data_IF_994849477285
#
_entry.id   IF_994849477285
#
_cell.length_a   1.000
_cell.length_b   1.000
_cell.length_c   1.000
_cell.angle_alpha   90.00
_cell.angle_beta   90.00
_cell.angle_gamma   90.00
#
_symmetry.space_group_name_H-M   'P 1'
#
loop_
_entity.id
_entity.type
_entity.pdbx_description
1 polymer ?
#
# COMPACT_ATOMS: atom_id res chain seq x y z
N UNK A 1 40.12 3.66 -36.68
CA UNK A 1 39.25 2.61 -36.82
C UNK A 1 38.82 2.14 -35.57
N UNK A 2 39.46 1.98 -34.16
CA UNK A 2 38.92 1.38 -33.19
C UNK A 2 37.87 2.19 -32.35
N UNK A 3 37.83 3.40 -32.18
CA UNK A 3 36.58 4.24 -31.52
C UNK A 3 35.37 3.57 -32.04
N UNK A 4 34.81 3.44 -33.21
CA UNK A 4 33.67 2.91 -33.87
C UNK A 4 33.48 1.30 -33.46
N UNK A 5 34.04 0.68 -33.13
CA UNK A 5 34.30 -0.36 -33.12
C UNK A 5 33.59 -1.28 -31.18
N UNK A 6 33.64 -0.40 -30.69
CA UNK A 6 33.69 -0.05 -28.93
C UNK A 6 32.00 0.68 -28.53
N UNK A 7 31.70 1.52 -29.46
CA UNK A 7 30.44 2.38 -29.47
C UNK A 7 29.45 1.00 -30.13
N UNK A 8 29.83 0.13 -31.09
CA UNK A 8 29.18 -1.04 -31.64
C UNK A 8 28.71 -2.07 -30.48
N UNK A 9 29.76 -2.31 -29.27
CA UNK A 9 29.57 -3.15 -28.38
C UNK A 9 28.80 -2.49 -27.54
N UNK A 10 28.52 -1.46 -27.00
CA UNK A 10 27.48 -1.11 -26.68
C UNK A 10 26.16 -0.46 -26.35
N UNK A 11 25.69 -0.90 -27.70
CA UNK A 11 24.52 -0.83 -28.45
C UNK A 11 23.56 -1.74 -28.31
N UNK A 12 24.50 -3.45 -27.86
CA UNK A 12 23.68 -4.62 -28.26
C UNK A 12 23.53 -4.99 -26.83
N UNK A 13 23.92 -4.22 -26.00
CA UNK A 13 23.59 -5.05 -24.34
C UNK A 13 22.23 -3.81 -23.80
N UNK A 14 21.72 -3.10 -24.23
CA UNK A 14 20.33 -2.61 -23.87
C UNK A 14 19.37 -3.51 -24.22
N UNK A 15 19.13 -4.38 -23.92
CA UNK A 15 17.63 -4.61 -23.96
C UNK A 15 16.50 -3.88 -22.96
N UNK A 16 16.36 -2.85 -23.45
CA UNK A 16 14.95 -2.07 -23.43
C UNK A 16 13.83 -3.10 -23.30
N UNK A 17 12.71 -2.90 -22.34
CA UNK A 17 11.31 -3.05 -22.59
C UNK A 17 10.97 -3.58 -24.27
N UNK A 18 11.05 -4.67 -24.90
CA UNK A 18 9.91 -4.65 -25.94
C UNK A 18 8.57 -4.33 -25.73
N UNK A 19 7.58 -3.37 -25.41
CA UNK A 19 6.97 -3.07 -25.32
C UNK A 19 6.33 -2.93 -26.40
N UNK A 20 5.57 -4.03 -27.19
CA UNK A 20 5.15 -3.92 -28.34
C UNK A 20 3.36 -3.36 -28.75
N UNK A 21 3.18 -3.09 -27.07
CA UNK A 21 1.85 -1.82 -27.46
C UNK A 21 0.98 -2.02 -26.30
N UNK A 22 0.13 -0.55 -25.67
CA UNK A 22 -0.60 -0.93 -24.38
C UNK A 22 -1.60 -1.13 -24.32
N UNK A 23 -1.79 -2.31 -23.99
CA UNK A 23 -3.85 -2.79 -24.18
C UNK A 23 -4.08 -2.46 -22.49
N UNK A 24 -5.05 -1.52 -22.39
CA UNK A 24 -5.67 -1.38 -20.77
C UNK A 24 -6.31 -2.27 -21.02
N UNK A 25 -5.96 -3.44 -19.71
CA UNK A 25 -7.12 -4.68 -19.65
C UNK A 25 -7.03 -3.91 -18.26
N UNK A 26 -8.70 -4.35 -17.91
CA UNK A 26 -9.12 -4.07 -16.53
C UNK A 26 -8.14 -4.75 -15.32
N UNK A 27 -7.59 -4.17 -14.07
CA UNK A 27 -6.93 -4.86 -13.68
C UNK A 27 -7.96 -5.83 -12.37
N UNK A 28 -7.63 -7.07 -12.36
CA UNK A 28 -7.99 -8.05 -11.47
C UNK A 28 -7.83 -7.95 -10.49
N UNK A 29 -8.60 -7.48 -9.68
CA UNK A 29 -7.84 -7.60 -7.96
C UNK A 29 -7.73 -9.13 -7.95
N UNK A 30 -6.05 -9.02 -6.63
CA UNK A 30 -6.13 -10.63 -6.23
C UNK A 30 -7.15 -10.84 -5.28
N UNK A 31 -7.77 -10.39 -4.89
CA UNK A 31 -8.96 -10.41 -3.82
C UNK A 31 -10.19 -11.40 -4.32
N UNK A 32 -9.85 -10.92 -5.29
CA UNK A 32 -10.74 -11.78 -6.55
C UNK A 32 -10.55 -13.26 -6.87
N UNK A 33 -9.73 -13.91 -6.64
CA UNK A 33 -9.00 -14.81 -7.04
C UNK A 33 -8.95 -15.82 -6.13
N UNK A 34 -8.74 -15.06 -4.88
CA UNK A 34 -8.07 -16.00 -3.31
C UNK A 34 -9.15 -15.47 -2.71
N UNK A 35 -9.90 -15.05 -2.78
CA UNK A 35 -11.46 -14.58 -2.05
C UNK A 35 -12.42 -16.21 -1.03
N UNK A 36 -12.30 -17.04 -1.58
CA UNK A 36 -12.99 -18.38 -1.24
C UNK A 36 -11.55 -19.25 -0.71
N UNK A 37 -10.46 -19.27 -0.81
CA UNK A 37 -9.45 -19.35 -0.15
C UNK A 37 -9.33 -19.08 1.23
N UNK A 38 -9.13 -17.83 1.12
CA UNK A 38 -9.08 -16.76 2.49
C UNK A 38 -10.16 -16.81 3.71
N UNK A 39 -11.79 -17.08 2.38
CA UNK A 39 -12.40 -16.96 3.84
C UNK A 39 -12.63 -18.57 4.19
N UNK A 40 -11.96 -19.83 4.00
CA UNK A 40 -11.41 -20.97 4.42
C UNK A 40 -11.04 -20.75 5.75
N UNK A 41 -9.42 -20.29 5.32
CA UNK A 41 -8.32 -20.00 6.58
C UNK A 41 -8.75 -19.03 7.23
N UNK A 42 -9.33 -17.89 7.23
CA UNK A 42 -9.66 -17.12 8.07
C UNK A 42 -11.04 -17.65 9.13
N UNK A 43 -11.76 -18.70 8.60
CA UNK A 43 -12.85 -19.23 10.00
C UNK A 43 -12.00 -20.10 11.19
N UNK A 44 -10.79 -20.35 10.40
CA UNK A 44 -10.30 -20.95 11.31
C UNK A 44 -9.00 -21.10 12.58
N UNK A 45 -9.43 -20.96 13.80
CA UNK A 45 -8.52 -20.34 14.86
C UNK A 45 -8.93 -19.26 15.85
N UNK A 46 -10.08 -18.38 15.81
CA UNK A 46 -10.48 -17.22 16.88
C UNK A 46 -12.03 -17.76 17.11
N UNK A 47 -12.18 -18.74 17.93
CA UNK A 47 -13.47 -18.74 18.66
C UNK A 47 -13.75 -17.75 19.32
N UNK A 48 -12.77 -17.16 20.04
CA UNK A 48 -13.11 -16.14 21.17
C UNK A 48 -13.65 -14.62 19.80
N UNK A 49 -12.95 -14.66 19.11
CA UNK A 49 -13.64 -13.22 18.20
C UNK A 49 -15.02 -13.87 17.67
N UNK A 50 -15.30 -15.32 17.17
CA UNK A 50 -16.35 -15.78 16.63
C UNK A 50 -17.37 -15.46 18.43
N UNK A 51 -17.18 -15.67 19.19
CA UNK A 51 -17.79 -15.59 20.27
C UNK A 51 -18.30 -14.39 20.51
N UNK A 52 -17.57 -13.12 20.48
CA UNK A 52 -17.54 -11.43 20.74
C UNK A 52 -18.79 -11.30 19.10
N UNK A 53 -18.34 -11.72 18.25
CA UNK A 53 -19.20 -11.30 17.44
C UNK A 53 -21.12 -11.77 16.95
N UNK A 54 -21.07 -13.14 17.60
CA UNK A 54 -21.89 -13.58 18.04
C UNK A 54 -22.89 -13.37 18.61
N UNK A 55 -22.13 -12.93 20.28
CA UNK A 55 -23.00 -12.22 21.22
C UNK A 55 -23.43 -10.73 20.83
N UNK A 56 -22.59 -10.13 19.59
CA UNK A 56 -23.05 -8.55 19.77
C UNK A 56 -24.67 -8.39 18.59
N UNK A 57 -25.25 -8.34 19.30
CA UNK A 57 -26.80 -8.46 18.98
C UNK A 57 -27.31 -7.09 18.21
N UNK A 58 -26.37 -6.20 18.64
CA UNK A 58 -26.79 -4.82 18.11
C UNK A 58 -26.11 -4.35 16.90
N UNK A 59 -24.84 -4.65 16.81
CA UNK A 59 -24.77 -4.92 15.40
C UNK A 59 -22.74 -5.04 15.96
N UNK A 60 -22.26 -4.90 15.20
CA UNK A 60 -20.51 -4.60 14.97
C UNK A 60 -20.42 -3.68 14.16
N UNK A 61 -19.38 -3.13 14.44
CA UNK A 61 -18.68 -1.39 13.81
C UNK A 61 -17.14 -2.12 13.64
N UNK A 62 -16.77 -2.57 12.61
CA UNK A 62 -15.04 -2.52 12.22
C UNK A 62 -14.27 -1.26 12.77
N UNK A 63 -13.58 -1.04 13.17
CA UNK A 63 -12.54 0.27 12.80
C UNK A 63 -10.78 -0.71 12.89
N UNK A 64 -10.15 0.02 11.12
CA UNK A 64 -9.11 -0.65 11.04
C UNK A 64 -8.32 0.66 10.10
N UNK A 65 -7.28 1.65 10.78
CA UNK A 65 -6.50 2.12 9.45
C UNK A 65 -5.07 1.59 8.84
N UNK A 66 -5.64 0.29 8.59
CA UNK A 66 -4.44 -1.00 8.24
C UNK A 66 -2.92 -0.66 8.41
N UNK A 67 -2.09 -1.18 7.70
CA UNK A 67 -0.94 -1.46 8.29
C UNK A 67 -0.04 0.12 7.90
N UNK A 68 -0.05 0.81 7.21
CA UNK A 68 0.51 2.14 6.70
C UNK A 68 -0.09 3.12 7.18
N UNK A 69 -0.95 3.28 8.06
CA UNK A 69 -1.45 4.18 9.16
C UNK A 69 -1.77 3.79 10.40
N UNK A 70 -0.69 3.36 11.55
CA UNK A 70 -0.45 3.12 12.30
C UNK A 70 -1.05 4.41 13.69
N UNK A 71 -2.45 3.49 14.43
CA UNK A 71 -3.63 4.33 14.76
C UNK A 71 -2.64 4.93 16.38
N UNK A 72 -1.52 4.45 16.61
CA UNK A 72 -1.11 4.42 17.76
C UNK A 72 -0.02 5.66 17.59
N UNK A 73 0.31 6.21 16.39
CA UNK A 73 1.00 6.98 15.88
C UNK A 73 0.55 8.94 15.22
N UNK A 74 -1.09 8.34 15.11
CA UNK A 74 -1.78 9.53 14.93
C UNK A 74 -1.80 10.46 15.96
N UNK A 75 -2.07 12.00 15.49
CA UNK A 75 -2.11 13.09 16.41
C UNK A 75 -2.97 12.65 18.02
N UNK A 76 -2.49 12.56 18.82
CA UNK A 76 -3.14 12.83 19.86
C UNK A 76 -4.62 13.05 20.02
N UNK A 77 -4.83 14.76 19.69
CA UNK A 77 -6.45 14.98 19.63
C UNK A 77 -7.01 14.13 18.72
N UNK A 78 -7.14 13.81 17.54
CA UNK A 78 -7.90 12.63 16.33
C UNK A 78 -7.73 11.53 17.43
N UNK A 79 -7.06 10.72 17.84
CA UNK A 79 -6.85 10.01 18.16
C UNK A 79 -8.18 9.34 19.52
N UNK A 80 -7.97 10.71 20.28
CA UNK A 80 -9.15 11.07 21.18
C UNK A 80 -10.26 11.09 20.99
N UNK A 81 -10.34 12.11 19.90
CA UNK A 81 -12.14 12.54 19.24
C UNK A 81 -12.45 10.94 18.69
N UNK A 82 -11.74 10.03 17.77
CA UNK A 82 -12.33 8.48 17.39
C UNK A 82 -12.66 7.82 17.95
N UNK A 83 -11.94 7.70 19.70
CA UNK A 83 -12.36 6.17 20.50
C UNK A 83 -13.27 6.81 21.59
N UNK A 84 -13.54 8.10 21.72
CA UNK A 84 -14.66 9.12 22.37
C UNK A 84 -15.88 8.59 21.35
N UNK A 85 -15.73 8.86 20.18
CA UNK A 85 -16.73 8.65 19.09
C UNK A 85 -17.32 7.50 19.14
N UNK A 86 -15.91 6.12 19.45
CA UNK A 86 -16.25 5.03 18.77
C UNK A 86 -17.17 4.40 20.58
N UNK A 87 -16.71 5.02 21.38
CA UNK A 87 -17.15 4.65 22.89
C UNK A 87 -18.73 5.45 22.74
N UNK A 88 -19.15 6.03 22.10
CA UNK A 88 -20.44 6.29 22.24
C UNK A 88 -21.54 5.46 21.34
N UNK A 89 -20.91 4.84 20.50
CA UNK A 89 -21.72 3.80 19.81
C UNK A 89 -22.93 2.53 20.49
N UNK A 90 -23.86 2.61 19.91
CA UNK A 90 -24.28 1.20 20.83
C UNK A 90 -24.25 0.21 20.29
N UNK A 91 -22.83 -0.58 19.93
CA UNK A 91 -22.58 -1.09 18.90
C UNK A 91 -21.37 -1.87 19.47
N UNK A 92 -20.99 -2.72 19.64
CA UNK A 92 -20.02 -3.62 19.48
C UNK A 92 -18.90 -3.23 18.72
N UNK A 93 -17.77 -2.47 18.74
CA UNK A 93 -16.37 -2.03 18.34
C UNK A 93 -15.32 -3.00 18.75
N UNK A 94 -15.02 -3.47 16.78
CA UNK A 94 -13.74 -4.22 17.11
C UNK A 94 -12.97 -2.95 16.80
N UNK A 95 -12.12 -2.80 16.89
CA UNK A 95 -10.81 -1.50 17.10
C UNK A 95 -9.15 -2.31 16.86
N UNK A 96 -8.59 -2.29 15.77
CA UNK A 96 -7.25 -2.92 15.37
C UNK A 96 -6.27 -1.38 16.24
N UNK A 97 -5.77 -1.75 16.99
CA UNK A 97 -4.34 -0.86 18.04
C UNK A 97 -3.18 -1.49 18.20
N UNK A 98 -2.03 -0.84 17.92
CA UNK A 98 -0.55 -1.17 17.88
C UNK A 98 -0.03 -1.11 19.15
N UNK A 99 -0.88 -0.65 20.44
CA UNK A 99 0.05 -0.52 21.07
C UNK A 99 -0.94 -1.44 22.55
N UNK A 100 0.03 -1.09 23.53
CA UNK A 100 -0.33 -2.37 24.86
C UNK A 100 -1.35 -1.83 25.92
N UNK A 101 -1.24 -0.53 26.06
CA UNK A 101 -2.31 0.12 26.74
C UNK A 101 -3.33 1.58 26.15
N UNK A 102 -4.37 1.84 26.83
CA UNK A 102 -5.09 2.93 26.27
C UNK A 102 -6.08 2.81 27.42
N UNK A 103 -5.44 4.11 28.06
CA UNK A 103 -6.03 4.61 29.66
C UNK A 103 -7.28 5.30 29.11
N UNK A 104 -8.44 4.37 29.59
CA UNK A 104 -9.75 5.41 29.24
C UNK A 104 -10.71 4.94 28.44
N UNK A 105 -9.92 3.36 27.94
CA UNK A 105 -10.80 2.48 26.78
C UNK A 105 -12.34 2.59 27.31
N UNK A 106 -13.17 2.46 26.20
CA UNK A 106 -14.52 2.18 26.76
C UNK A 106 -15.01 0.86 26.20
N UNK A 107 -16.09 0.49 27.42
CA UNK A 107 -16.40 -0.84 27.67
C UNK A 107 -17.01 -1.78 26.23
N UNK A 108 -17.67 -0.95 25.37
CA UNK A 108 -18.06 -1.19 23.85
C UNK A 108 -16.89 -1.53 22.76
N UNK A 109 -15.49 -1.39 23.28
CA UNK A 109 -14.39 -1.04 22.35
C UNK A 109 -13.25 -2.63 22.65
N UNK A 110 -13.47 -3.21 21.71
CA UNK A 110 -12.23 -4.25 21.91
C UNK A 110 -11.02 -3.94 21.07
N UNK A 111 -9.89 -3.51 21.71
CA UNK A 111 -9.08 -3.65 20.94
C UNK A 111 -8.11 -4.44 20.78
N UNK A 112 -7.41 -5.05 19.69
CA UNK A 112 -6.25 -6.08 18.98
C UNK A 112 -4.97 -5.65 18.41
N UNK A 113 -3.89 -5.96 18.67
CA UNK A 113 -3.23 -5.53 17.29
C UNK A 113 -3.22 -5.73 16.29
N UNK A 114 -3.93 -7.03 16.27
CA UNK A 114 -4.44 -7.31 14.77
C UNK A 114 -5.68 -8.50 14.83
N UNK A 115 -6.08 -8.21 13.81
CA UNK A 115 -7.62 -8.97 13.22
C UNK A 115 -7.44 -9.50 12.12
N UNK A 116 -8.54 -10.63 12.14
CA UNK A 116 -8.72 -11.68 10.72
C UNK A 116 -9.81 -10.72 9.99
N UNK A 117 -9.61 -9.46 9.51
CA UNK A 117 -10.32 -8.58 9.03
C UNK A 117 -10.74 -9.32 7.39
N UNK A 118 -10.86 -10.31 7.12
CA UNK A 118 -11.50 -10.69 6.08
C UNK A 118 -12.48 -11.64 6.88
N UNK A 119 -12.85 -12.40 8.36
CA UNK A 119 -13.15 -12.94 8.89
C UNK A 119 -14.38 -12.33 9.18
N UNK A 120 -13.96 -10.85 10.02
CA UNK A 120 -14.71 -10.15 10.38
C UNK A 120 -15.65 -9.57 9.66
N UNK A 121 -15.31 -9.17 8.42
CA UNK A 121 -15.99 -8.66 7.48
C UNK A 121 -17.12 -9.63 6.76
N UNK A 122 -16.80 -10.64 6.69
CA UNK A 122 -17.52 -12.18 6.23
C UNK A 122 -18.78 -12.23 7.16
N UNK A 123 -18.68 -11.35 8.60
CA UNK A 123 -19.79 -11.93 9.64
C UNK A 123 -21.33 -11.14 9.23
N UNK A 124 -22.28 -11.73 9.70
CA UNK A 124 -23.61 -11.29 9.50
C UNK A 124 -23.41 -9.62 10.22
N UNK A 125 -23.17 -9.88 11.64
CA UNK A 125 -23.51 -9.01 12.59
C UNK A 125 -22.97 -7.50 12.42
N UNK A 126 -21.61 -7.56 11.71
CA UNK A 126 -20.94 -6.54 10.66
C UNK A 126 -21.92 -5.25 9.92
N UNK A 127 -21.88 -3.81 10.68
CA UNK A 127 -22.69 -3.20 10.17
C UNK A 127 -22.01 -2.37 8.92
N UNK A 128 -20.80 -1.74 9.61
CA UNK A 128 -20.10 -0.76 9.14
C UNK A 128 -18.27 -1.18 9.50
N UNK A 129 -17.78 -0.91 8.18
CA UNK A 129 -16.22 -1.32 8.31
C UNK A 129 -15.89 0.95 8.56
N UNK A 130 -15.32 1.04 9.45
CA UNK A 130 -14.24 2.52 9.33
C UNK A 130 -13.22 2.01 8.95
N UNK A 131 -12.79 2.90 8.24
CA UNK A 131 -11.13 2.77 7.11
C UNK A 131 -10.71 3.97 6.76
N UNK A 132 -9.18 3.27 6.72
CA UNK A 132 -8.45 4.79 5.76
C UNK A 132 -8.23 4.69 4.36
N UNK A 133 -9.73 3.82 3.68
CA UNK A 133 -9.72 3.82 2.37
C UNK A 133 -8.36 3.19 1.87
N UNK A 134 -7.68 2.67 2.40
CA UNK A 134 -6.69 1.48 0.98
C UNK A 134 -7.22 0.76 0.09
N UNK A 135 -6.72 0.70 -0.92
CA UNK A 135 -7.30 -0.19 -1.52
C UNK A 135 -7.63 -1.56 -1.55
N UNK A 136 -6.65 -1.99 -0.86
CA UNK A 136 -7.18 -3.73 -0.35
C UNK A 136 -8.71 -3.96 0.85
N UNK A 137 -8.65 -2.73 1.48
CA UNK A 137 -9.82 -3.02 2.39
C UNK A 137 -10.57 -2.68 1.98
N UNK A 138 -10.62 -1.54 0.84
CA UNK A 138 -11.99 -1.17 0.18
C UNK A 138 -12.53 -2.49 -0.33
N UNK A 139 -11.70 -2.96 -1.26
CA UNK A 139 -12.20 -4.20 -2.02
C UNK A 139 -12.71 -5.53 -1.08
N UNK A 140 -12.08 -6.01 -0.05
CA UNK A 140 -12.66 -6.77 1.04
C UNK A 140 -13.51 -6.40 1.68
N UNK A 141 -13.88 -5.12 1.58
CA UNK A 141 -15.54 -4.82 2.29
C UNK A 141 -16.71 -4.58 0.96
N UNK A 142 -16.27 -4.26 -0.07
CA UNK A 142 -17.19 -4.66 -1.48
C UNK A 142 -17.32 -6.07 -1.44
N UNK A 143 -16.46 -7.03 -1.32
CA UNK A 143 -16.78 -8.00 -1.40
C UNK A 143 -17.57 -9.11 -0.56
N UNK A 144 -17.66 -8.40 0.42
CA UNK A 144 -18.56 -8.71 1.53
C UNK A 144 -19.93 -7.26 1.70
N UNK A 145 -19.98 -6.80 0.34
CA UNK A 145 -20.80 -5.71 0.60
C UNK A 145 -21.19 -4.81 1.93
N UNK A 146 -20.32 -4.85 2.55
CA UNK A 146 -20.10 -3.78 3.95
C UNK A 146 -19.84 -2.26 3.59
N UNK A 147 -20.70 -1.34 3.69
CA UNK A 147 -20.89 0.07 3.82
C UNK A 147 -19.74 0.39 4.58
N UNK A 148 -19.10 1.87 4.01
CA UNK A 148 -17.64 2.09 4.59
C UNK A 148 -18.06 3.87 5.37
N UNK A 149 -17.18 3.80 6.47
CA UNK A 149 -16.98 5.07 6.28
C UNK A 149 -15.01 5.76 6.34
N UNK A 150 -14.92 6.27 5.79
CA UNK A 150 -13.16 6.69 5.34
C UNK A 150 -12.91 7.66 5.98
N UNK A 151 -11.94 7.52 6.29
CA UNK A 151 -11.09 8.33 6.67
C UNK A 151 -9.76 8.28 6.27
N UNK A 152 -9.49 8.94 5.61
CA UNK A 152 -8.04 9.04 4.71
C UNK A 152 -7.08 9.91 5.25
N UNK A 153 -5.99 9.41 4.84
CA UNK A 153 -4.35 10.00 5.75
C UNK A 153 -3.37 9.80 4.78
N UNK A 154 -3.15 9.24 3.53
CA UNK A 154 -2.21 9.14 2.67
C UNK A 154 -2.26 8.48 1.47
N UNK A 155 -1.10 8.93 0.83
CA UNK A 155 -1.58 8.25 -0.63
C UNK A 155 -2.52 8.39 -1.93
N UNK A 156 -3.45 6.78 -2.31
CA UNK A 156 -3.93 7.35 -2.80
C UNK A 156 -5.89 6.73 -1.98
N UNK A 157 -5.45 7.12 -0.42
CA UNK A 157 -6.95 6.99 0.02
C UNK A 157 -7.67 8.15 -0.13
N UNK A 158 -7.39 9.32 -0.17
CA UNK A 158 -8.59 10.31 -0.60
C UNK A 158 -9.32 9.92 -1.89
N UNK A 159 -8.76 9.68 -3.12
CA UNK A 159 -9.15 8.73 -4.26
C UNK A 159 -10.10 8.44 -4.12
N UNK A 160 -9.15 6.92 -3.48
CA UNK A 160 -10.68 5.93 -3.45
C UNK A 160 -11.75 6.45 -2.08
N UNK A 161 -11.53 6.83 -1.71
CA UNK A 161 -12.84 7.61 -0.56
C UNK A 161 -13.56 8.02 -1.41
N UNK A 162 -13.63 9.15 -2.35
CA UNK A 162 -14.12 10.22 -2.89
C UNK A 162 -14.99 8.80 -4.02
N UNK A 163 -14.07 7.92 -4.80
CA UNK A 163 -14.69 6.87 -5.38
C UNK A 163 -16.01 6.30 -4.84
N UNK A 164 -15.69 5.74 -3.65
CA UNK A 164 -16.88 4.88 -3.01
C UNK A 164 -17.60 5.76 -2.70
N UNK A 165 -17.71 7.25 -2.05
CA UNK A 165 -18.50 7.55 -1.76
C UNK A 165 -19.72 8.05 -2.91
N UNK A 166 -18.85 8.18 -4.21
CA UNK A 166 -19.52 8.61 -5.37
C UNK A 166 -20.35 7.31 -5.89
N UNK A 167 -19.88 6.00 -5.54
CA UNK A 167 -20.60 5.13 -5.56
C UNK A 167 -21.85 4.87 -4.63
N UNK A 168 -21.80 5.89 -3.53
CA UNK A 168 -22.64 5.50 -2.76
C UNK A 168 -22.86 4.38 -1.49
N UNK A 169 -22.04 4.23 -1.43
CA UNK A 169 -21.35 2.53 -0.56
C UNK A 169 -20.67 3.18 0.82
N UNK A 170 -20.49 4.63 0.81
CA UNK A 170 -19.41 5.18 1.71
C UNK A 170 -19.46 6.45 2.06
N UNK A 171 -19.18 7.03 3.19
CA UNK A 171 -19.29 8.29 3.81
C UNK A 171 -17.49 8.68 3.97
N UNK A 172 -17.13 9.97 3.44
CA UNK A 172 -15.24 10.81 4.13
C UNK A 172 -16.10 11.79 4.82
N UNK A 173 -14.49 11.66 5.72
CA UNK A 173 -14.05 12.48 6.83
C UNK A 173 -13.08 12.66 6.54
N UNK A 174 -12.08 13.86 6.48
CA UNK A 174 -10.87 13.95 6.22
C UNK A 174 -10.64 14.50 7.68
N UNK A 175 -9.10 14.16 8.04
CA UNK A 175 -8.65 14.39 9.33
C UNK A 175 -9.07 15.69 10.06
N UNK A 176 -8.67 16.61 9.06
CA UNK A 176 -8.67 18.27 9.54
C UNK A 176 -10.38 18.57 10.03
N UNK A 177 -11.31 17.60 9.62
CA UNK A 177 -12.75 17.98 9.53
C UNK A 177 -13.45 16.79 10.42
N UNK A 178 -12.06 16.03 11.04
CA UNK A 178 -12.97 14.85 12.01
C UNK A 178 -12.91 15.42 13.87
N UNK A 179 -14.14 15.34 13.92
CA UNK A 179 -15.08 15.83 15.31
C UNK A 179 -15.67 14.21 15.79
N UNK A 180 -15.76 14.51 16.99
CA UNK A 180 -16.39 13.66 17.31
C UNK A 180 -17.50 13.35 17.29
N UNK A 181 -18.48 14.11 17.51
CA UNK A 181 -20.04 13.96 17.04
C UNK A 181 -20.25 13.59 15.66
N UNK A 182 -19.24 14.33 14.75
CA UNK A 182 -19.57 14.16 13.21
C UNK A 182 -18.86 12.38 12.81
N UNK A 183 -18.61 12.24 13.56
CA UNK A 183 -17.88 10.71 13.51
C UNK A 183 -18.93 9.75 13.61
N UNK A 184 -19.35 9.99 15.12
CA UNK A 184 -20.61 9.09 15.74
C UNK A 184 -21.35 8.95 14.89
N UNK A 185 -22.02 10.52 14.02
CA UNK A 185 -23.08 10.64 13.86
C UNK A 185 -23.05 10.10 12.38
N UNK A 186 -22.05 10.04 11.79
CA UNK A 186 -21.64 9.71 10.14
C UNK A 186 -21.70 8.09 10.47
N UNK A 187 -20.99 7.32 11.03
CA UNK A 187 -21.49 5.79 11.57
C UNK A 187 -22.40 5.64 11.75
N UNK A 188 -23.48 6.19 12.87
CA UNK A 188 -24.71 6.18 12.94
C UNK A 188 -25.37 5.70 11.86
N UNK A 189 -25.32 7.15 10.82
CA UNK A 189 -25.72 6.75 9.60
C UNK A 189 -25.68 5.92 8.73
N UNK A 190 -24.47 5.73 8.49
CA UNK A 190 -24.14 4.36 7.74
C UNK A 190 -24.23 3.17 7.95
N UNK A 191 -24.77 2.77 9.42
CA UNK A 191 -24.96 1.54 9.98
C UNK A 191 -26.58 1.30 9.85
N UNK A 192 -27.05 2.60 10.06
CA UNK A 192 -28.87 2.68 10.14
C UNK A 192 -29.64 2.76 8.85
N UNK A 193 -28.59 3.43 7.51
CA UNK A 193 -29.64 3.60 6.82
C UNK A 193 -28.95 2.33 5.43
N UNK A 194 -29.94 1.77 5.35
CA UNK A 194 -30.03 0.89 4.08
C UNK A 194 -29.49 1.35 2.74
N UNK A 195 -29.26 2.00 2.52
CA UNK A 195 -29.41 2.84 1.14
C UNK A 195 -27.62 2.27 0.79
N UNK A 196 -26.88 2.62 2.34
CA UNK A 196 -25.37 2.20 1.87
C UNK A 196 -25.35 0.69 1.96
N UNK A 197 -25.88 -0.30 2.53
CA UNK A 197 -25.74 -1.84 2.23
C UNK A 197 -26.55 -2.14 0.69
N UNK A 198 -27.14 -1.48 0.70
CA UNK A 198 -28.02 -2.08 -0.68
C UNK A 198 -27.04 -1.42 -1.75
N UNK A 199 -26.08 -0.26 -1.48
CA UNK A 199 -25.23 0.26 -2.72
C UNK A 199 -23.96 -0.83 -2.34
N UNK A 200 -23.57 -1.23 -0.80
CA UNK A 200 -22.01 -2.33 -1.30
C UNK A 200 -22.58 -3.74 -1.57
N UNK A 201 -23.99 -3.98 -1.65
CA UNK A 201 -24.20 -5.42 -2.51
C UNK A 201 -25.14 -5.68 -3.59
N UNK A 202 -24.70 -4.40 -4.29
CA UNK A 202 -24.81 -4.25 -5.92
C UNK A 202 -23.92 -4.13 -6.18
N UNK A 203 -22.45 -3.37 -5.73
CA UNK A 203 -21.21 -3.30 -6.07
C UNK A 203 -20.56 -4.75 -6.17
N UNK A 204 -20.91 -5.58 -4.90
CA UNK A 204 -20.42 -7.04 -4.75
C UNK A 204 -20.91 -7.82 -5.83
N UNK A 205 -22.28 -7.90 -5.96
CA UNK A 205 -22.47 -8.35 -7.28
C UNK A 205 -21.63 -8.24 -8.52
N UNK A 206 -21.80 -6.90 -8.84
CA UNK A 206 -20.22 -6.54 -10.12
C UNK A 206 -19.43 -7.36 -9.91
N UNK A 207 -18.64 -7.11 -8.46
CA UNK A 207 -17.33 -7.69 -7.95
C UNK A 207 -17.61 -9.13 -8.24
N UNK A 208 -17.98 -9.74 -7.83
CA UNK A 208 -18.13 -11.25 -7.92
C UNK A 208 -18.22 -12.08 -9.47
N UNK A 209 -19.15 -10.92 -10.43
CA UNK A 209 -19.95 -11.47 -11.50
C UNK A 209 -18.07 -11.86 -12.81
N UNK A 210 -18.26 -12.85 -12.59
CA UNK A 210 -16.73 -13.20 -13.46
C UNK A 210 -16.84 -14.24 -14.25
N UNK A 211 -16.14 -14.43 -15.28
CA UNK A 211 -16.10 -15.42 -16.47
C UNK A 211 -15.83 -17.12 -15.67
N UNK A 212 -15.03 -16.94 -14.73
CA UNK A 212 -14.33 -18.19 -14.16
C UNK A 212 -14.32 -17.92 -12.43
N UNK A 213 -14.31 -19.07 -11.66
CA UNK A 213 -14.51 -18.85 -10.34
C UNK A 213 -12.58 -18.14 -9.80
N UNK A 214 -12.41 -18.23 -8.56
CA UNK A 214 -11.45 -17.87 -8.30
C UNK A 214 -10.90 -19.28 -8.50
N UNK A 215 -11.20 -20.31 -7.91
CA UNK A 215 -10.22 -21.69 -7.54
C UNK A 215 -10.00 -22.03 -9.12
N UNK A 216 -10.87 -22.15 -10.27
CA UNK A 216 -10.83 -22.68 -11.24
C UNK A 216 -9.63 -21.66 -11.93
N UNK A 217 -9.94 -20.19 -11.81
CA UNK A 217 -8.85 -19.42 -12.18
C UNK A 217 -7.25 -19.56 -11.97
N UNK A 218 -7.27 -20.05 -10.28
CA UNK A 218 -5.62 -20.18 -9.41
C UNK A 218 -5.32 -22.12 -10.39
N UNK A 219 -6.17 -22.72 -10.83
CA UNK A 219 -5.66 -23.67 -11.03
C UNK A 219 -5.44 -24.15 -13.16
N UNK A 220 -6.01 -23.13 -13.42
CA UNK A 220 -5.73 -22.65 -14.95
C UNK A 220 -4.27 -22.05 -14.38
N UNK A 221 -3.68 -21.08 -13.76
CA UNK A 221 -2.68 -20.73 -14.28
C UNK A 221 -1.22 -21.35 -13.78
N UNK A 222 -1.61 -21.77 -12.71
CA UNK A 222 -0.87 -23.10 -12.19
C UNK A 222 -0.62 -24.44 -13.44
N UNK A 223 -1.68 -24.64 -13.98
CA UNK A 223 -1.46 -25.31 -15.08
C UNK A 223 -0.67 -24.41 -16.07
N UNK A 224 -1.08 -23.55 -16.67
CA UNK A 224 -0.34 -22.66 -17.27
C UNK A 224 1.28 -22.90 -17.02
N UNK A 225 1.45 -22.32 -15.92
CA UNK A 225 3.07 -22.15 -15.55
C UNK A 225 3.63 -23.62 -15.69
N UNK A 226 2.73 -24.96 -15.58
CA UNK A 226 3.43 -26.26 -15.75
C UNK A 226 3.31 -26.54 -17.26
N UNK A 227 2.80 -26.18 -18.12
CA UNK A 227 2.87 -26.39 -19.40
C UNK A 227 3.69 -25.57 -20.10
N UNK A 228 4.10 -24.59 -19.37
CA UNK A 228 5.21 -23.74 -20.13
C UNK A 228 6.89 -23.94 -19.61
N UNK A 229 6.42 -24.95 -18.36
CA UNK A 229 8.05 -25.23 -18.02
C UNK A 229 8.30 -23.39 -16.69
N UNK A 230 7.59 -23.06 -16.24
CA UNK A 230 7.94 -21.98 -15.58
C UNK A 230 7.36 -20.85 -15.88
N UNK A 231 7.05 -20.53 -17.56
CA UNK A 231 6.48 -19.30 -17.74
C UNK A 231 7.38 -18.28 -18.03
N UNK A 232 8.73 -17.90 -18.32
CA UNK A 232 9.63 -17.08 -18.41
C UNK A 232 9.27 -16.05 -19.04
N UNK A 233 8.45 -16.22 -20.10
CA UNK A 233 7.62 -15.05 -20.82
C UNK A 233 7.24 -14.18 -20.07
N UNK A 234 6.32 -14.81 -19.05
CA UNK A 234 5.64 -13.70 -18.20
C UNK A 234 6.47 -13.53 -16.89
N UNK A 235 7.70 -13.72 -16.64
CA UNK A 235 8.58 -13.44 -15.79
C UNK A 235 8.88 -11.73 -16.32
N UNK A 236 9.30 -11.11 -15.32
CA UNK A 236 10.41 -9.93 -15.28
C UNK A 236 11.67 -10.26 -15.71
N UNK A 237 12.32 -9.86 -16.81
CA UNK A 237 13.76 -10.12 -16.62
C UNK A 237 14.54 -9.29 -15.68
N UNK A 238 14.23 -8.40 -15.02
CA UNK A 238 14.58 -7.84 -13.70
C UNK A 238 14.95 -8.92 -12.63
N UNK A 239 14.39 -10.22 -12.67
CA UNK A 239 14.09 -11.29 -11.72
C UNK A 239 15.45 -11.88 -12.00
N UNK A 240 16.00 -12.28 -13.00
CA UNK A 240 17.56 -12.94 -13.09
C UNK A 240 18.30 -12.07 -13.16
N UNK A 241 18.13 -11.07 -13.12
CA UNK A 241 19.67 -9.69 -13.21
C UNK A 241 20.89 -9.76 -12.29
N UNK A 242 21.77 -10.20 -12.74
CA UNK A 242 23.07 -10.77 -11.64
C UNK A 242 23.33 -9.01 -10.71
N UNK A 243 23.62 -9.76 -9.38
CA UNK A 243 24.09 -8.05 -8.44
C UNK A 243 24.54 -7.41 -8.92
N UNK A 244 26.26 -7.69 -9.99
CA UNK A 244 26.67 -6.54 -10.17
C UNK A 244 26.06 -5.82 -12.02
N UNK A 245 25.56 -6.08 -12.68
CA UNK A 245 24.33 -5.53 -13.36
C UNK A 245 23.57 -4.42 -12.44
N UNK A 246 22.88 -4.99 -11.69
CA UNK A 246 21.50 -4.89 -10.82
C UNK A 246 22.06 -3.59 -9.79
N UNK A 247 23.60 -3.71 -8.89
CA UNK A 247 24.02 -2.55 -8.54
C UNK A 247 24.80 -1.98 -9.81
N UNK A 248 24.90 -1.70 -11.32
CA UNK A 248 25.54 -1.04 -12.07
C UNK A 248 27.04 -0.63 -11.81
N UNK A 249 28.11 -1.76 -10.99
CA UNK A 249 29.30 -1.62 -10.98
C UNK A 249 29.93 -1.37 -12.33
N UNK A 250 29.20 -1.58 -13.21
CA UNK A 250 30.37 -0.71 -14.50
C UNK A 250 30.45 1.00 -14.44
N UNK A 251 29.16 1.58 -14.42
CA UNK A 251 28.78 2.79 -14.26
C UNK A 251 29.19 3.46 -12.88
N UNK A 252 29.34 2.70 -11.97
CA UNK A 252 30.12 2.95 -10.76
C UNK A 252 31.71 3.36 -10.89
N UNK A 253 32.13 2.01 -11.47
CA UNK A 253 33.78 2.18 -11.83
C UNK A 253 34.06 3.20 -12.81
N UNK A 254 33.00 3.82 -14.05
CA UNK A 254 33.72 4.99 -14.35
C UNK A 254 33.61 5.86 -14.21
N UNK A 255 32.36 6.17 -13.32
CA UNK A 255 32.24 7.34 -12.43
C UNK A 255 33.75 8.10 -11.44
N UNK A 256 34.08 6.60 -10.50
CA UNK A 256 35.14 6.48 -9.79
C UNK A 256 36.53 7.28 -10.67
N UNK A 257 36.75 6.53 -12.00
CA UNK A 257 37.52 7.17 -12.79
C UNK A 257 37.54 8.21 -13.42
N UNK A 258 36.41 8.70 -13.24
CA UNK A 258 36.11 10.08 -13.82
C UNK A 258 36.80 11.14 -12.88
N UNK A 259 36.33 10.83 -11.85
CA UNK A 259 36.30 11.86 -10.37
C UNK A 259 37.94 11.61 -10.14
N UNK A 260 39.03 10.53 -10.44
CA UNK A 260 39.97 9.92 -10.46
C UNK A 260 40.88 10.99 -11.46
N UNK A 261 40.52 11.34 -12.20
CA UNK A 261 40.76 12.02 -13.82
C UNK A 261 40.79 13.34 -12.74
N UNK A 262 39.48 13.75 -12.88
CA UNK A 262 39.58 15.36 -12.42
C UNK A 262 40.09 15.75 -11.14
N UNK A 263 40.37 14.65 -10.18
CA UNK A 263 41.27 15.08 -9.30
C UNK A 263 42.44 15.31 -9.76
N UNK A 264 43.51 13.90 -10.68
CA UNK A 264 44.90 14.72 -11.00
C UNK A 264 44.90 15.92 -11.91
N UNK A 265 43.59 15.84 -12.77
CA UNK A 265 43.84 17.23 -13.27
C UNK A 265 44.40 18.73 -12.91
N UNK A 266 42.99 18.73 -11.32
CA UNK A 266 42.84 19.79 -10.51
C UNK A 266 44.36 19.83 -9.73
N UNK A 267 44.92 18.54 -9.20
CA UNK A 267 46.49 18.60 -8.72
C UNK A 267 47.34 19.10 -9.43
N UNK A 268 47.25 18.44 -10.39
CA UNK A 268 48.23 19.35 -11.52
C UNK A 268 48.39 20.98 -11.93
N UNK A 269 47.10 21.21 -11.89
CA UNK A 269 46.93 22.43 -12.16
C UNK A 269 47.48 23.42 -11.07
N UNK A 270 46.70 22.91 -9.55
CA UNK A 270 47.31 23.29 -8.08
C UNK A 270 48.96 23.03 -8.11
N UNK A 271 49.76 22.38 -8.21
CA UNK A 271 50.88 22.52 -8.73
C UNK A 271 51.52 23.38 -9.69
N UNK A 272 51.24 23.26 -11.04
CA UNK A 272 51.50 24.19 -11.70
C UNK A 272 51.37 26.08 -11.32
N UNK A 273 50.24 25.92 -10.82
CA UNK A 273 49.96 27.51 -9.88
C UNK A 273 51.27 27.65 -9.04
N UNK A 274 50.91 26.89 -8.59
CA UNK A 274 52.01 26.81 -6.80
C UNK A 274 53.62 27.15 -7.32
N UNK A 275 54.20 26.30 -8.56
CA UNK A 275 55.33 26.60 -9.03
C UNK A 275 55.46 28.09 -10.24
N UNK A 276 54.67 28.48 -10.64
CA UNK A 276 54.35 29.77 -11.16
C UNK A 276 54.65 30.92 -10.09
N UNK A 277 53.94 30.61 -8.67
CA UNK A 277 54.20 31.86 -7.47
C UNK A 277 55.43 31.60 -6.79
N UNK A 278 56.09 30.59 -6.88
CA UNK A 278 56.97 29.93 -6.28
C UNK A 278 58.51 30.58 -7.16
N UNK A 279 57.98 30.55 -8.57
CA UNK A 279 59.42 30.82 -9.67
C UNK A 279 59.18 32.65 -9.38
N UNK A 280 57.60 33.41 -9.36
CA UNK A 280 57.56 34.74 -9.17
C UNK A 280 58.25 35.32 -7.69
N UNK A 281 58.48 34.37 -6.90
CA UNK A 281 59.18 35.33 -5.69
C UNK A 281 60.82 35.18 -5.55
N UNK A 282 61.36 34.12 -6.50
CA UNK A 282 62.43 33.47 -6.53
C UNK A 282 63.28 34.67 -7.13
N UNK A 283 62.67 35.14 -8.61
CA UNK A 283 63.21 36.17 -9.46
C UNK A 283 62.65 37.73 -8.63
N UNK A 284 61.89 37.80 -7.87
CA UNK A 284 62.18 39.32 -7.10
C UNK A 284 63.23 39.23 -6.10
N UNK A 285 63.70 38.27 -5.18
CA UNK A 285 64.69 38.03 -4.49
C UNK A 285 66.35 38.45 -4.71
N UNK A 286 66.44 37.98 -6.46
CA UNK A 286 67.59 38.05 -7.21
C UNK A 286 67.77 39.85 -7.65
N UNK A 287 66.46 40.48 -7.29
CA UNK A 287 66.32 41.69 -8.29
C UNK A 287 66.90 42.52 -7.13
N UNK A 288 67.01 42.32 -6.13
CA UNK A 288 67.90 43.03 -4.38
C UNK A 288 69.13 43.43 -3.93
#
# INVERSE_FOLDING_TARGET
>A
MFSNLIILLLVNISSGARILSFANIPSVSHQKVFQALNKQLSLGGHEDLQTILDKAKDGVVYFSLGTNVRFDHVQGDIKKTILQALGELPYTVLCKWESEDFPGKPNNVVLRKWFPQQSILAHPNVKVFVTQGGLQSSEEAISNGIPLVVIPFLGDQPMNARILTTRGMAETIFPKDLDKDILRDTILKVAKDDKYRLKAQQLREIFLDQPQSGVDKIVWWCEYVIRHKGAEHLRSPAADIPLYEYFMLDVIAVILVALYVIYKVISLFLRTLIGLLRGKKSVKEKKN
#
